data_IF_231565709777
#
_entry.id   IF_231565709777
#
_cell.length_a   1.000
_cell.length_b   1.000
_cell.length_c   1.000
_cell.angle_alpha   90.00
_cell.angle_beta   90.00
_cell.angle_gamma   90.00
#
_symmetry.space_group_name_H-M   'P 1'
#
loop_
_entity.id
_entity.type
_entity.pdbx_description
1 polymer ?
#
# COMPACT_ATOMS: atom_id res chain seq x y z
N UNK A 1 7.96 77.85 -17.22
CA UNK A 1 9.08 77.10 -15.87
C UNK A 1 8.36 75.80 -15.91
N UNK A 2 9.41 74.42 -15.99
CA UNK A 2 9.19 73.28 -16.05
C UNK A 2 7.94 72.79 -15.22
N UNK A 3 7.05 71.77 -16.48
CA UNK A 3 6.49 70.95 -15.08
C UNK A 3 7.10 69.31 -14.97
N UNK A 4 7.05 69.02 -13.96
CA UNK A 4 7.91 67.77 -13.21
C UNK A 4 6.70 66.15 -13.75
N UNK A 5 7.12 66.07 -14.69
CA UNK A 5 6.40 64.51 -15.08
C UNK A 5 6.72 63.69 -14.19
N UNK A 6 6.21 63.07 -12.84
CA UNK A 6 6.59 62.06 -11.74
C UNK A 6 6.11 61.06 -12.04
N UNK A 7 7.20 59.84 -13.28
CA UNK A 7 6.77 58.30 -13.61
C UNK A 7 6.56 57.51 -12.08
N UNK A 8 5.43 56.97 -12.48
CA UNK A 8 4.94 56.24 -11.64
C UNK A 8 5.51 54.54 -12.10
N UNK A 9 6.12 53.51 -11.06
CA UNK A 9 6.66 52.53 -11.65
C UNK A 9 5.76 51.86 -10.30
N UNK A 10 4.74 50.85 -10.89
CA UNK A 10 4.00 50.06 -9.70
C UNK A 10 5.00 48.79 -9.60
N UNK A 11 5.76 48.47 -8.63
CA UNK A 11 6.49 47.02 -8.32
C UNK A 11 5.26 46.27 -8.96
N UNK A 12 5.43 45.37 -9.67
CA UNK A 12 4.83 44.30 -9.11
C UNK A 12 5.35 43.05 -8.63
N UNK A 13 4.54 42.79 -6.72
CA UNK A 13 4.96 41.90 -6.23
C UNK A 13 4.47 40.69 -7.12
N UNK A 14 5.41 39.68 -7.33
CA UNK A 14 5.34 38.09 -7.80
C UNK A 14 5.13 37.87 -6.41
N UNK A 15 3.93 37.74 -5.79
CA UNK A 15 3.91 36.20 -4.84
C UNK A 15 4.17 35.15 -5.11
N UNK A 16 5.51 34.45 -5.15
CA UNK A 16 5.86 33.41 -5.13
C UNK A 16 4.97 32.52 -3.97
N UNK A 17 3.68 31.79 -4.60
CA UNK A 17 3.18 30.76 -3.56
C UNK A 17 4.20 29.59 -3.64
N UNK A 18 5.04 29.40 -2.69
CA UNK A 18 5.09 28.16 -2.16
C UNK A 18 4.45 27.38 -1.59
N UNK A 19 3.63 26.69 -2.55
CA UNK A 19 2.94 25.43 -2.32
C UNK A 19 3.39 24.27 -1.43
N UNK A 20 3.49 24.42 -0.09
CA UNK A 20 4.32 23.62 1.15
C UNK A 20 3.33 22.00 0.48
N UNK A 21 3.72 21.19 -0.18
CA UNK A 21 3.54 20.02 -0.12
C UNK A 21 3.06 19.46 1.76
N UNK A 22 1.95 19.41 1.78
CA UNK A 22 2.30 18.74 3.01
C UNK A 22 2.31 16.70 2.93
N UNK A 23 3.08 16.38 3.50
CA UNK A 23 3.44 15.05 2.96
C UNK A 23 2.25 14.55 4.48
N UNK A 24 1.79 13.69 3.59
CA UNK A 24 1.30 13.40 5.00
C UNK A 24 1.50 12.25 6.22
N UNK A 25 2.25 12.70 7.09
CA UNK A 25 3.05 12.33 8.02
C UNK A 25 2.46 11.13 8.65
N UNK A 26 2.57 9.99 8.56
CA UNK A 26 2.37 8.75 8.98
C UNK A 26 2.08 8.45 10.67
N UNK A 27 2.38 9.17 10.99
CA UNK A 27 2.16 9.53 12.61
C UNK A 27 3.34 8.41 13.48
N UNK A 28 4.17 7.77 12.69
CA UNK A 28 5.47 6.58 12.95
C UNK A 28 6.72 7.28 12.20
N UNK A 29 6.92 8.31 12.54
CA UNK A 29 7.99 8.96 12.65
C UNK A 29 8.87 8.67 13.86
N UNK A 30 9.68 8.15 14.61
CA UNK A 30 10.55 7.81 15.99
C UNK A 30 11.07 9.43 15.99
N UNK A 31 10.99 9.59 17.40
CA UNK A 31 11.91 10.85 17.94
C UNK A 31 12.54 10.23 19.03
N UNK A 32 13.63 10.55 19.30
CA UNK A 32 14.84 9.99 20.40
C UNK A 32 14.19 10.69 21.77
N UNK A 33 13.49 9.84 22.51
CA UNK A 33 13.33 10.27 23.94
C UNK A 33 14.20 9.30 25.37
N UNK A 34 14.91 9.91 25.89
CA UNK A 34 16.34 9.38 26.64
C UNK A 34 17.12 7.95 25.65
N UNK A 35 16.67 6.88 26.13
CA UNK A 35 17.17 5.62 25.51
C UNK A 35 16.66 4.96 24.36
N UNK A 36 15.42 5.81 23.99
CA UNK A 36 14.69 4.87 23.37
C UNK A 36 14.19 5.94 21.84
N UNK A 37 13.54 5.19 21.14
CA UNK A 37 13.16 5.61 19.82
C UNK A 37 11.08 5.70 20.39
N UNK A 38 10.56 7.08 20.35
CA UNK A 38 9.66 7.09 20.71
C UNK A 38 8.26 7.71 19.36
N UNK A 39 7.46 6.96 19.24
CA UNK A 39 6.36 7.11 17.91
C UNK A 39 5.17 7.93 19.02
N UNK A 40 4.40 8.33 18.33
CA UNK A 40 3.13 9.35 19.07
C UNK A 40 2.27 8.00 18.51
N UNK A 41 0.76 8.57 19.46
CA UNK A 41 -0.58 7.87 19.65
C UNK A 41 -1.27 7.77 18.11
N UNK A 42 -0.80 9.14 17.37
CA UNK A 42 -1.40 8.73 15.67
C UNK A 42 -0.66 7.93 15.15
N UNK A 43 0.53 6.97 15.64
CA UNK A 43 1.20 6.09 14.87
C UNK A 43 0.25 4.59 14.88
N UNK A 44 -0.02 4.56 13.78
CA UNK A 44 -0.87 3.24 13.52
C UNK A 44 -0.20 2.09 13.36
N UNK A 45 -0.04 1.56 14.76
CA UNK A 45 0.42 -0.02 14.48
C UNK A 45 -0.20 -1.42 14.93
N UNK A 46 -1.69 -0.88 14.17
CA UNK A 46 -2.90 -2.02 13.81
C UNK A 46 -3.70 -2.79 14.73
N UNK A 47 -3.86 -3.79 14.72
CA UNK A 47 -4.76 -4.93 15.66
C UNK A 47 -3.83 -6.49 15.82
N UNK A 48 -3.78 -6.97 16.88
CA UNK A 48 -3.28 -7.95 17.55
C UNK A 48 -3.54 -9.17 16.68
N UNK A 49 -2.83 -9.96 16.03
CA UNK A 49 -2.86 -11.40 15.73
C UNK A 49 -2.67 -12.77 16.88
N UNK A 50 -3.56 -12.85 17.56
CA UNK A 50 -3.62 -13.56 18.71
C UNK A 50 -3.57 -14.95 18.27
N UNK A 51 -4.27 -15.47 17.61
CA UNK A 51 -4.73 -16.74 16.85
C UNK A 51 -5.16 -16.60 15.54
N UNK A 52 -5.75 -15.04 14.83
CA UNK A 52 -5.93 -15.37 13.91
C UNK A 52 -4.61 -14.85 12.88
N UNK A 53 -4.86 -15.99 11.36
CA UNK A 53 -4.00 -15.49 10.11
C UNK A 53 -3.77 -13.85 9.90
N UNK A 54 -2.91 -13.73 9.48
CA UNK A 54 -2.65 -12.25 8.91
C UNK A 54 -3.79 -11.89 7.65
N UNK A 55 -4.04 -11.34 7.58
CA UNK A 55 -4.98 -10.95 5.92
C UNK A 55 -3.91 -11.14 4.42
N UNK A 56 -3.02 -10.60 5.16
CA UNK A 56 -2.38 -10.94 3.36
C UNK A 56 -0.52 -11.87 4.71
N UNK A 57 0.18 -12.21 3.86
CA UNK A 57 1.46 -12.58 3.88
C UNK A 57 2.63 -11.07 4.10
N UNK A 58 2.51 -10.24 3.22
CA UNK A 58 2.60 -9.23 3.02
C UNK A 58 2.27 -7.83 3.59
N UNK A 59 2.87 -7.14 4.82
CA UNK A 59 2.05 -6.37 5.39
C UNK A 59 2.83 -5.17 5.92
N UNK A 60 2.10 -4.41 7.32
CA UNK A 60 3.34 -3.55 7.88
C UNK A 60 2.97 -4.97 9.35
N UNK A 61 3.56 -5.40 9.96
CA UNK A 61 3.81 -6.39 11.10
C UNK A 61 4.00 -5.26 12.33
N UNK A 62 4.18 -5.09 13.82
CA UNK A 62 4.55 -5.24 15.19
C UNK A 62 4.72 -6.57 15.47
N UNK A 63 6.06 -6.40 16.19
CA UNK A 63 5.88 -7.66 17.53
C UNK A 63 5.82 -6.48 18.15
N UNK A 64 4.63 -6.98 19.61
CA UNK A 64 4.60 -6.25 20.78
C UNK A 64 4.79 -6.69 21.85
N UNK A 65 6.06 -6.22 22.41
CA UNK A 65 6.52 -6.89 23.39
C UNK A 65 6.21 -7.15 25.11
N UNK A 66 5.25 -5.77 25.01
CA UNK A 66 4.54 -5.61 26.24
C UNK A 66 4.04 -4.28 26.52
N UNK A 67 2.89 -4.01 27.56
CA UNK A 67 2.54 -2.61 27.89
C UNK A 67 3.49 -1.89 29.42
N UNK A 68 3.20 -0.65 29.14
CA UNK A 68 4.18 -0.03 30.45
C UNK A 68 4.16 1.32 31.31
N UNK A 69 3.73 0.95 32.15
CA UNK A 69 2.87 2.55 32.69
C UNK A 69 3.74 3.58 33.11
N UNK A 70 5.12 3.42 32.34
CA UNK A 70 6.48 4.10 32.73
C UNK A 70 7.85 4.05 31.75
N UNK A 71 8.11 4.88 30.99
CA UNK A 71 9.06 4.82 30.01
C UNK A 71 10.15 3.88 30.53
N UNK A 72 10.26 2.46 29.99
CA UNK A 72 11.90 1.59 30.42
C UNK A 72 12.86 2.25 30.71
N UNK A 73 13.86 1.63 31.81
CA UNK A 73 14.95 2.16 32.11
C UNK A 73 15.95 1.57 30.98
N UNK A 74 17.11 2.05 31.01
CA UNK A 74 18.15 1.45 29.85
C UNK A 74 18.20 0.11 29.80
N UNK A 75 18.29 -0.43 30.96
CA UNK A 75 18.72 -1.87 31.47
C UNK A 75 17.25 -3.17 30.55
N UNK A 76 16.49 -2.33 30.59
CA UNK A 76 15.69 -2.81 29.65
C UNK A 76 15.53 -3.60 28.32
N UNK A 77 16.72 -2.97 27.91
CA UNK A 77 17.48 -3.60 26.94
C UNK A 77 18.42 -4.78 26.88
N UNK A 78 18.58 -4.94 28.27
CA UNK A 78 19.17 -6.59 28.67
C UNK A 78 18.78 -8.01 28.49
N UNK A 79 16.95 -7.48 28.51
CA UNK A 79 16.30 -8.22 29.12
C UNK A 79 15.51 -9.35 27.49
N UNK A 80 16.38 -8.85 26.05
CA UNK A 80 16.29 -9.47 25.10
C UNK A 80 16.90 -10.47 24.84
N UNK A 81 16.73 -11.39 23.77
CA UNK A 81 17.83 -12.08 23.32
C UNK A 81 19.10 -11.62 22.67
N UNK A 82 19.91 -12.22 22.41
CA UNK A 82 21.09 -11.41 21.64
C UNK A 82 21.20 -11.05 20.21
N UNK A 83 20.02 -12.06 19.43
CA UNK A 83 19.64 -12.43 18.15
C UNK A 83 18.72 -11.40 17.62
N UNK A 84 17.93 -10.67 18.66
CA UNK A 84 17.36 -9.68 18.39
C UNK A 84 18.13 -8.21 18.20
N UNK A 85 17.57 -7.58 16.77
CA UNK A 85 18.49 -6.21 16.44
C UNK A 85 17.08 -4.99 17.11
N UNK A 86 17.93 -4.49 18.30
CA UNK A 86 17.41 -3.32 19.14
C UNK A 86 17.06 -2.12 18.29
N UNK A 87 17.49 -2.02 17.22
CA UNK A 87 17.86 -0.76 16.11
C UNK A 87 16.15 -0.76 15.71
N UNK A 88 15.28 -2.07 15.87
CA UNK A 88 14.06 -2.10 15.36
C UNK A 88 13.01 -1.68 16.73
N UNK A 89 13.65 -1.74 17.88
CA UNK A 89 12.50 -1.70 19.00
C UNK A 89 12.15 -0.19 19.11
N UNK A 90 11.06 0.32 18.68
CA UNK A 90 10.36 1.61 19.49
C UNK A 90 9.48 1.44 20.55
N UNK A 91 8.94 2.55 21.02
CA UNK A 91 7.92 2.76 21.96
C UNK A 91 6.92 3.50 21.80
N UNK A 92 5.63 2.94 21.69
CA UNK A 92 4.67 4.01 21.49
C UNK A 92 3.50 4.41 22.33
N UNK A 93 3.71 5.80 22.66
CA UNK A 93 3.17 6.63 23.75
C UNK A 93 1.50 6.20 23.67
N UNK A 94 0.47 5.64 24.61
CA UNK A 94 -0.58 5.96 25.21
C UNK A 94 -0.92 6.89 25.80
N UNK A 95 -2.01 7.09 26.34
CA UNK A 95 -2.12 8.43 26.93
C UNK A 95 -1.32 8.17 28.52
N UNK A 96 -1.57 7.30 29.03
CA UNK A 96 -0.66 6.84 30.29
C UNK A 96 -0.02 5.38 30.18
N UNK A 97 0.28 4.86 28.99
CA UNK A 97 1.50 3.81 28.76
C UNK A 97 2.38 4.13 27.71
N UNK A 98 3.24 3.17 27.74
CA UNK A 98 4.07 2.87 26.53
C UNK A 98 3.85 1.68 26.17
N UNK A 99 3.51 1.51 24.78
CA UNK A 99 3.52 -0.15 24.19
C UNK A 99 5.45 -0.31 23.40
N UNK A 100 5.59 -0.93 23.76
CA UNK A 100 6.78 -1.95 23.48
C UNK A 100 6.25 -2.47 21.92
N UNK A 101 7.16 -2.59 20.55
CA UNK A 101 7.05 -2.69 19.79
C UNK A 101 8.48 -2.85 18.95
N UNK A 102 8.70 -4.21 18.37
CA UNK A 102 10.06 -4.31 17.45
C UNK A 102 9.17 -4.31 15.64
N UNK A 103 9.80 -3.50 14.98
CA UNK A 103 9.40 -3.52 13.33
C UNK A 103 9.40 -1.82 12.94
N UNK A 104 8.87 -1.79 11.80
CA UNK A 104 7.75 -2.70 11.44
C UNK A 104 8.78 -3.46 10.30
N UNK A 105 7.80 -4.64 10.09
CA UNK A 105 8.76 -5.86 9.64
C UNK A 105 7.45 -5.97 8.60
N UNK A 106 7.85 -5.95 7.16
CA UNK A 106 7.28 -6.36 5.50
C UNK A 106 6.07 -7.33 5.40
N UNK A 107 7.11 -8.27 6.21
CA UNK A 107 6.34 -10.06 5.97
C UNK A 107 6.43 -10.40 7.32
N UNK A 108 5.13 -11.17 7.55
CA UNK A 108 4.63 -12.14 8.24
C UNK A 108 5.45 -12.87 9.34
N UNK A 109 6.32 -13.71 8.08
CA UNK A 109 7.16 -14.75 8.45
C UNK A 109 8.47 -14.15 9.21
N UNK A 110 8.94 -12.71 8.91
CA UNK A 110 10.00 -12.30 9.84
C UNK A 110 9.46 -11.36 11.17
N UNK A 111 8.02 -11.07 10.70
CA UNK A 111 7.69 -10.69 12.68
C UNK A 111 7.11 -11.80 13.75
N UNK A 112 7.16 -13.44 12.66
CA UNK A 112 6.80 -14.74 13.18
C UNK A 112 8.20 -15.02 13.65
N UNK A 113 9.23 -15.14 13.47
CA UNK A 113 10.78 -15.22 13.92
C UNK A 113 10.95 -14.44 14.86
N UNK A 114 10.64 -13.31 15.03
CA UNK A 114 11.00 -12.07 15.66
C UNK A 114 10.03 -12.43 16.88
N UNK A 115 9.23 -12.62 16.99
CA UNK A 115 8.27 -12.85 17.95
C UNK A 115 8.66 -14.61 18.58
N UNK A 116 9.00 -15.21 17.85
CA UNK A 116 9.16 -16.73 18.67
C UNK A 116 10.92 -16.84 19.05
N UNK A 117 11.75 -15.72 18.97
CA UNK A 117 12.73 -15.48 19.45
C UNK A 117 12.80 -14.79 20.74
N UNK A 118 11.54 -13.25 20.85
CA UNK A 118 11.63 -12.70 21.68
C UNK A 118 10.68 -13.59 23.14
N UNK A 119 9.78 -14.07 22.63
CA UNK A 119 9.72 -15.14 23.50
C UNK A 119 10.51 -15.88 24.35
N UNK A 120 11.12 -16.23 23.79
CA UNK A 120 12.55 -17.24 24.60
C UNK A 120 12.95 -16.30 26.06
N UNK A 121 12.63 -14.97 25.93
CA UNK A 121 12.62 -14.17 27.26
C UNK A 121 11.74 -14.20 28.45
N UNK A 122 11.50 -14.82 29.52
CA UNK A 122 10.41 -14.91 29.97
C UNK A 122 9.45 -13.51 30.48
N UNK A 123 10.44 -12.23 30.31
CA UNK A 123 9.86 -10.75 30.33
C UNK A 123 8.58 -10.42 28.81
N UNK A 124 8.75 -11.27 27.94
CA UNK A 124 8.18 -11.66 26.79
C UNK A 124 7.48 -12.26 26.40
N UNK A 125 6.91 -13.68 27.30
CA UNK A 125 6.30 -14.71 26.80
C UNK A 125 5.01 -14.53 25.97
N UNK A 126 4.28 -13.36 27.06
CA UNK A 126 2.88 -12.78 25.98
C UNK A 126 3.29 -11.77 24.55
N UNK A 127 4.75 -12.00 23.81
CA UNK A 127 4.60 -10.90 22.43
C UNK A 127 3.89 -11.66 21.69
N UNK A 128 3.35 -10.66 21.03
CA UNK A 128 2.37 -11.59 20.14
C UNK A 128 2.64 -10.05 18.57
N UNK A 129 1.98 -10.82 17.32
CA UNK A 129 1.90 -9.69 16.19
C UNK A 129 0.85 -9.10 16.28
N UNK A 130 1.32 -7.86 15.68
CA UNK A 130 -0.06 -6.77 15.48
C UNK A 130 0.04 -6.74 13.94
N UNK A 131 -0.42 -6.75 13.51
CA UNK A 131 -0.62 -6.09 11.88
C UNK A 131 -1.66 -4.89 11.34
N UNK A 132 -0.86 -3.68 10.74
CA UNK A 132 -1.36 -3.10 10.39
C UNK A 132 -2.37 -3.29 8.85
N UNK A 133 -3.19 -2.73 9.06
CA UNK A 133 -4.46 -3.82 7.75
C UNK A 133 -4.38 -2.06 6.71
N UNK A 134 -3.52 -2.77 5.09
CA UNK A 134 -3.87 -2.02 4.18
C UNK A 134 -4.94 -1.31 4.07
N UNK A 135 -5.47 0.07 3.88
CA UNK A 135 -7.17 0.03 3.43
C UNK A 135 -7.42 -0.88 2.17
N UNK A 136 -8.20 -1.34 1.50
CA UNK A 136 -8.81 -2.21 0.86
C UNK A 136 -7.99 -1.09 -0.71
N UNK A 137 -7.32 -1.76 -1.74
CA UNK A 137 -7.19 -1.04 -3.02
C UNK A 137 -8.57 -0.30 -3.64
N UNK A 138 -8.53 0.75 -4.07
CA UNK A 138 -10.11 1.20 -5.02
C UNK A 138 -9.76 0.95 -6.11
N UNK A 139 -11.12 0.60 -6.68
CA UNK A 139 -11.62 -0.08 -8.18
C UNK A 139 -11.62 0.83 -9.01
N UNK A 140 -11.36 1.33 -10.27
CA UNK A 140 -12.14 1.95 -10.97
C UNK A 140 -13.06 0.63 -11.92
N UNK A 141 -14.52 1.32 -12.25
CA UNK A 141 -15.46 0.14 -12.85
C UNK A 141 -15.02 0.29 -14.41
N UNK A 142 -14.64 -0.36 -15.52
CA UNK A 142 -14.13 -0.37 -16.83
C UNK A 142 -15.05 -1.63 -17.56
N UNK A 143 -15.90 -1.11 -18.36
CA UNK A 143 -16.74 -2.73 -19.02
C UNK A 143 -17.19 -3.60 -17.83
N UNK A 144 -17.45 -3.09 -16.92
CA UNK A 144 -18.05 -4.75 -16.09
C UNK A 144 -16.80 -5.26 -15.24
N UNK A 145 -15.64 -5.26 -15.76
CA UNK A 145 -14.14 -5.41 -14.79
C UNK A 145 -13.86 -4.19 -13.96
N UNK A 146 -12.65 -4.57 -13.17
CA UNK A 146 -12.00 -3.93 -12.03
C UNK A 146 -10.94 -3.56 -12.32
N UNK A 147 -10.58 -2.05 -12.23
CA UNK A 147 -8.89 -1.27 -12.82
C UNK A 147 -8.63 -1.07 -11.78
N UNK A 148 -7.50 -1.85 -11.07
CA UNK A 148 -7.17 -1.65 -9.33
C UNK A 148 -6.40 0.21 -9.83
N UNK A 149 -6.76 1.21 -8.94
CA UNK A 149 -6.38 2.56 -8.58
C UNK A 149 -4.87 2.18 -8.45
N UNK A 150 -3.60 3.52 -8.57
CA UNK A 150 -2.56 3.42 -8.04
C UNK A 150 -2.49 4.17 -6.91
N UNK A 151 -1.89 3.99 -6.17
CA UNK A 151 -1.32 4.35 -4.68
C UNK A 151 -0.35 5.25 -5.52
N UNK A 152 0.26 6.07 -3.82
CA UNK A 152 0.32 7.40 -3.55
C UNK A 152 1.97 7.28 -4.59
N UNK A 153 2.77 6.48 -4.23
CA UNK A 153 4.32 5.89 -4.89
C UNK A 153 4.18 4.63 -5.57
N UNK A 154 3.28 4.30 -6.44
CA UNK A 154 3.08 3.61 -7.77
C UNK A 154 2.96 4.15 -8.92
N UNK A 155 3.82 3.06 -10.15
CA UNK A 155 3.63 3.62 -11.46
C UNK A 155 2.16 3.47 -11.84
N UNK A 156 1.88 5.05 -12.47
CA UNK A 156 0.96 5.31 -13.17
C UNK A 156 0.52 5.90 -14.54
N UNK A 157 -0.50 5.50 -15.22
CA UNK A 157 -0.89 6.55 -16.31
C UNK A 157 -2.21 7.45 -16.23
N UNK A 158 -2.05 8.62 -16.78
CA UNK A 158 -3.19 8.84 -16.87
C UNK A 158 -3.93 10.13 -17.92
N UNK A 159 -5.00 9.34 -18.30
CA UNK A 159 -5.73 9.96 -19.62
C UNK A 159 -6.46 11.42 -19.16
N UNK A 160 -7.58 11.51 -19.71
CA UNK A 160 -8.73 12.69 -19.90
C UNK A 160 -9.83 12.05 -18.48
N UNK A 161 -10.07 10.90 -18.56
CA UNK A 161 -11.20 10.17 -17.91
C UNK A 161 -10.81 9.19 -15.98
N UNK A 162 -9.52 8.95 -16.65
CA UNK A 162 -8.80 7.74 -15.89
C UNK A 162 -7.52 7.85 -14.95
N UNK A 163 -7.44 7.14 -14.12
CA UNK A 163 -5.78 7.12 -13.59
C UNK A 163 -5.53 5.66 -13.54
N UNK A 164 -4.84 5.13 -13.92
CA UNK A 164 -4.31 3.57 -14.16
C UNK A 164 -3.65 3.69 -13.74
N UNK A 165 -3.24 2.38 -12.59
CA UNK A 165 -1.99 2.05 -12.08
C UNK A 165 -1.12 0.96 -13.41
N UNK A 166 -0.30 1.42 -13.51
CA UNK A 166 0.94 0.41 -14.04
C UNK A 166 1.48 -0.55 -13.18
N UNK A 167 1.94 -1.84 -13.53
CA UNK A 167 2.10 -2.71 -12.72
C UNK A 167 3.26 -3.56 -13.49
N UNK A 168 4.27 -4.42 -13.29
CA UNK A 168 4.53 -6.13 -13.29
C UNK A 168 3.66 -6.85 -13.70
N UNK A 169 3.93 -8.27 -14.63
CA UNK A 169 3.18 -9.01 -14.57
C UNK A 169 2.74 -10.32 -12.71
N UNK A 170 3.54 -9.91 -12.37
CA UNK A 170 3.78 -10.48 -10.87
C UNK A 170 2.95 -9.69 -9.94
N UNK A 171 2.80 -8.51 -9.97
CA UNK A 171 2.29 -7.35 -9.32
C UNK A 171 0.85 -7.40 -9.47
N UNK A 172 0.27 -7.69 -11.15
CA UNK A 172 -0.86 -7.58 -11.31
C UNK A 172 -1.64 -8.74 -11.29
N UNK A 173 -0.89 -9.76 -11.44
CA UNK A 173 -1.21 -11.33 -10.67
C UNK A 173 -1.80 -11.54 -10.05
N UNK A 174 -1.03 -10.75 -8.87
CA UNK A 174 -1.29 -11.37 -7.58
C UNK A 174 -2.21 -9.85 -7.01
N UNK A 175 -2.28 -8.93 -7.07
CA UNK A 175 -3.34 -7.95 -6.97
C UNK A 175 -4.67 -8.20 -7.30
N UNK A 176 -5.10 -8.82 -8.19
CA UNK A 176 -6.05 -9.13 -8.85
C UNK A 176 -6.10 -10.39 -7.98
N UNK A 177 -5.60 -11.58 -7.79
CA UNK A 177 -5.65 -12.59 -6.91
C UNK A 177 -6.01 -12.41 -5.53
N UNK A 178 -5.55 -11.54 -4.93
CA UNK A 178 -5.74 -10.81 -3.66
C UNK A 178 -6.98 -10.62 -3.42
N UNK A 179 -8.05 -9.89 -4.33
CA UNK A 179 -9.73 -9.05 -3.90
C UNK A 179 -10.06 -10.14 -4.88
N UNK A 180 -9.65 -11.50 -4.60
CA UNK A 180 -10.32 -12.83 -5.41
C UNK A 180 -11.08 -12.48 -6.70
N UNK A 181 -10.08 -11.77 -7.56
CA UNK A 181 -10.71 -11.58 -9.57
C UNK A 181 -9.62 -12.28 -9.60
N UNK A 182 -9.47 -12.57 -11.38
CA UNK A 182 -8.31 -12.93 -12.12
C UNK A 182 -7.79 -11.65 -12.79
N UNK A 183 -6.66 -11.86 -13.24
CA UNK A 183 -6.05 -10.87 -14.52
C UNK A 183 -6.97 -11.06 -15.44
N UNK A 184 -7.28 -10.40 -16.42
CA UNK A 184 -8.04 -10.32 -17.44
C UNK A 184 -7.79 -11.44 -18.53
N UNK A 185 -8.43 -12.22 -19.04
CA UNK A 185 -7.88 -13.12 -20.00
C UNK A 185 -7.73 -12.26 -21.59
N UNK A 186 -7.28 -12.45 -22.07
CA UNK A 186 -7.04 -12.26 -24.03
C UNK A 186 -8.46 -11.83 -24.51
N UNK A 187 -9.01 -13.33 -24.17
CA UNK A 187 -10.74 -13.34 -25.00
C UNK A 187 -11.36 -12.68 -24.24
N UNK A 188 -11.83 -12.22 -23.08
CA UNK A 188 -12.34 -11.57 -22.30
C UNK A 188 -12.17 -9.49 -22.77
N UNK A 189 -10.83 -9.31 -23.29
CA UNK A 189 -10.77 -8.20 -23.79
C UNK A 189 -11.09 -7.95 -25.12
N UNK A 190 -11.18 -9.19 -25.68
CA UNK A 190 -11.85 -9.53 -27.58
C UNK A 190 -12.92 -9.00 -27.63
N UNK A 191 -13.61 -9.88 -26.27
CA UNK A 191 -14.98 -9.51 -26.59
C UNK A 191 -15.40 -7.94 -25.70
N UNK A 192 -14.97 -7.54 -24.89
CA UNK A 192 -15.22 -5.93 -25.03
C UNK A 192 -14.66 -5.24 -25.82
N UNK A 193 -13.92 -5.07 -26.42
CA UNK A 193 -13.22 -4.30 -27.68
C UNK A 193 -14.52 -4.70 -28.96
N UNK A 194 -15.72 -5.74 -29.17
CA UNK A 194 -15.89 -5.67 -30.13
C UNK A 194 -17.41 -5.18 -29.99
N UNK A 195 -17.79 -4.13 -28.27
CA UNK A 195 -18.55 -3.28 -28.00
C UNK A 195 -18.32 -2.27 -28.10
N UNK A 196 -19.01 -1.52 -29.00
CA UNK A 196 -18.38 -0.15 -28.79
C UNK A 196 -17.79 0.80 -27.96
N UNK A 197 -19.22 0.65 -26.45
CA UNK A 197 -19.41 1.78 -25.42
C UNK A 197 -18.07 1.02 -24.75
N UNK A 198 -18.02 -0.53 -24.57
CA UNK A 198 -16.06 -1.19 -24.17
C UNK A 198 -15.77 -0.50 -24.32
N UNK A 199 -15.36 -0.51 -25.67
CA UNK A 199 -14.15 -0.14 -26.86
C UNK A 199 -13.58 1.15 -26.25
N UNK A 200 -15.20 2.50 -26.00
CA UNK A 200 -14.22 3.88 -25.70
C UNK A 200 -13.90 3.36 -24.15
N UNK A 201 -14.54 2.95 -23.17
CA UNK A 201 -13.78 2.74 -21.88
C UNK A 201 -12.24 2.28 -21.39
N UNK A 202 -12.20 1.36 -22.68
CA UNK A 202 -10.87 0.51 -22.59
C UNK A 202 -9.56 1.50 -22.98
N UNK A 203 -10.06 2.30 -24.35
CA UNK A 203 -9.28 3.03 -25.29
C UNK A 203 -8.02 3.78 -24.59
N UNK A 204 -7.21 3.55 -25.15
CA UNK A 204 -6.01 3.60 -24.06
C UNK A 204 -4.54 3.49 -25.02
N UNK A 205 -3.58 4.49 -25.01
CA UNK A 205 -2.51 4.59 -25.79
C UNK A 205 -1.39 3.46 -25.75
N UNK A 206 -1.61 2.78 -24.44
CA UNK A 206 -0.66 1.89 -23.67
C UNK A 206 -1.74 0.45 -23.25
N UNK A 207 -0.86 -0.47 -23.60
CA UNK A 207 -1.48 -2.00 -23.84
C UNK A 207 -1.93 -2.37 -22.36
N UNK A 208 -2.70 -2.98 -22.15
CA UNK A 208 -2.59 -4.29 -20.82
C UNK A 208 -2.42 -5.16 -20.81
N UNK A 209 -1.99 -5.88 -19.26
CA UNK A 209 -1.82 -7.07 -19.26
C UNK A 209 -2.92 -8.35 -19.53
N UNK A 210 -2.99 -8.92 -20.56
CA UNK A 210 -3.38 -10.29 -19.92
C UNK A 210 -3.30 -11.33 -19.40
N UNK A 211 -4.02 -12.17 -18.85
CA UNK A 211 -3.44 -13.59 -17.65
C UNK A 211 -2.16 -14.17 -18.39
N UNK A 212 -2.00 -14.58 -20.06
CA UNK A 212 -1.29 -15.37 -20.15
C UNK A 212 0.05 -15.00 -20.52
N UNK A 213 0.41 -13.41 -20.06
CA UNK A 213 1.46 -12.60 -20.20
C UNK A 213 2.28 -11.75 -21.08
N UNK A 214 1.04 -11.73 -21.71
CA UNK A 214 1.37 -10.97 -23.37
C UNK A 214 0.39 -8.99 -22.52
N UNK A 215 1.18 -8.30 -23.54
CA UNK A 215 0.46 -7.01 -23.51
C UNK A 215 -0.16 -7.31 -24.72
N UNK A 216 -1.58 -6.42 -24.30
CA UNK A 216 -2.94 -6.44 -25.13
C UNK A 216 -2.91 -5.00 -26.20
N UNK A 217 -2.90 -4.75 -27.06
CA UNK A 217 -3.45 -3.36 -27.38
C UNK A 217 -4.71 -3.21 -27.69
N UNK A 218 -5.81 -2.42 -26.96
CA UNK A 218 -6.98 -2.36 -26.66
C UNK A 218 -7.74 -1.33 -28.10
N UNK A 219 -6.70 -0.40 -28.67
CA UNK A 219 -7.16 0.01 -29.93
C UNK A 219 -7.30 -0.93 -31.27
N UNK A 220 -6.39 -2.18 -31.35
CA UNK A 220 -5.84 -2.40 -32.56
C UNK A 220 -6.18 -4.05 -32.53
N UNK A 221 -6.72 -4.42 -31.12
CA UNK A 221 -6.65 -6.05 -30.48
C UNK A 221 -5.99 -7.15 -30.73
N UNK A 222 -4.43 -6.48 -30.73
CA UNK A 222 -3.39 -7.22 -31.18
C UNK A 222 -2.57 -7.61 -29.86
N UNK A 223 -1.94 -8.90 -29.03
CA UNK A 223 -1.32 -9.57 -28.42
C UNK A 223 -0.04 -9.39 -28.87
N UNK A 224 1.01 -8.60 -27.90
CA UNK A 224 2.65 -8.43 -27.99
C UNK A 224 2.93 -9.22 -27.14
N UNK A 225 4.14 -10.34 -27.25
CA UNK A 225 5.35 -10.23 -26.20
C UNK A 225 6.01 -9.72 -25.67
N UNK A 226 6.17 -8.84 -24.00
CA UNK A 226 6.86 -8.09 -24.16
C UNK A 226 7.65 -8.58 -22.86
N UNK A 227 8.51 -8.50 -21.91
CA UNK A 227 9.42 -8.27 -20.36
C UNK A 227 8.22 -8.26 -19.57
N UNK A 228 8.29 -9.59 -18.41
CA UNK A 228 7.70 -9.51 -17.91
C UNK A 228 7.74 -7.96 -16.71
N UNK A 229 8.68 -8.00 -16.45
CA UNK A 229 9.56 -7.02 -15.67
C UNK A 229 8.94 -4.98 -16.52
N UNK A 230 7.75 -5.36 -17.33
CA UNK A 230 7.59 -4.09 -17.77
C UNK A 230 6.10 -3.91 -17.13
N UNK A 231 6.07 -2.33 -17.27
CA UNK A 231 4.71 -1.55 -16.49
C UNK A 231 3.61 -1.51 -16.98
N UNK A 232 2.51 -2.38 -17.01
CA UNK A 232 1.23 -2.72 -18.22
C UNK A 232 -0.21 -1.83 -17.68
N UNK A 233 -0.62 -1.70 -18.19
CA UNK A 233 -1.94 -1.24 -17.50
C UNK A 233 -2.84 -2.55 -16.85
N UNK A 234 -3.33 -2.29 -15.85
CA UNK A 234 -3.77 -3.77 -15.03
C UNK A 234 -5.48 -3.61 -15.47
N UNK A 235 -5.87 -4.60 -15.55
CA UNK A 235 -7.57 -5.05 -15.48
C UNK A 235 -7.53 -6.48 -14.79
N UNK A 236 -8.74 -6.16 -13.96
CA UNK A 236 -8.70 -7.81 -12.98
C UNK A 236 -10.07 -8.09 -13.71
N UNK A 237 -10.63 -9.74 -13.83
CA UNK A 237 -12.06 -9.71 -14.27
C UNK A 237 -12.27 -10.62 -13.25
N UNK A 238 -14.04 -10.17 -12.19
CA UNK A 238 -14.22 -11.22 -11.08
C UNK A 238 -14.23 -12.91 -11.95
N UNK A 239 -14.09 -13.42 -10.83
CA UNK A 239 -13.90 -15.29 -10.95
C UNK A 239 -15.76 -15.45 -11.28
N UNK A 240 -15.59 -15.89 -11.97
CA UNK A 240 -17.18 -16.77 -12.26
C UNK A 240 -17.51 -17.46 -11.36
N UNK A 241 -18.43 -16.74 -10.20
CA UNK A 241 -19.18 -17.60 -8.98
C UNK A 241 -19.99 -18.73 -9.97
N UNK A 242 -19.70 -20.22 -10.29
CA UNK A 242 -20.68 -20.75 -10.35
C UNK A 242 -21.34 -21.07 -9.45
N UNK A 243 -22.92 -20.02 -9.09
CA UNK A 243 -23.64 -20.11 -8.70
C UNK A 243 -24.89 -21.48 -9.11
N UNK A 244 -24.57 -22.83 -8.77
CA UNK A 244 -25.16 -23.77 -8.64
C UNK A 244 -26.61 -23.50 -8.80
N UNK A 245 -27.27 -23.16 -9.99
CA UNK A 245 -28.92 -23.59 -9.99
C UNK A 245 -28.64 -25.08 -9.71
N UNK A 246 -29.28 -24.74 -8.42
CA UNK A 246 -30.42 -25.92 -7.74
C UNK A 246 -31.47 -25.52 -8.49
N UNK A 247 -31.57 -26.25 -9.92
CA UNK A 247 -32.97 -26.85 -10.55
C UNK A 247 -33.90 -27.34 -9.60
N UNK A 248 -35.01 -27.42 -9.07
CA UNK A 248 -36.45 -27.75 -8.62
C UNK A 248 -36.28 -29.24 -9.18
N UNK A 249 -36.10 -30.08 -8.72
CA UNK A 249 -37.54 -31.60 -8.72
C UNK A 249 -37.22 -31.65 -7.35
#
# INVERSE_FOLDING_TARGET
MIAKFSHLIPFLFIAVFLSSASVANDGCQPVSDGNWQVVGESCDVGQGLWSTRPEREDGRFWVQCGLFNRSPPASFSDLFPRDISLEKLVFRTESSQYRCLLGPFMHFSEAAGVKAAVRQSDAFSLAFIREVKKPPRRYLDIAGMKSPMPKVDEPRYSDQHNVWWRATLQEAKMTCATDNMNLVSEQTLKELIAIPTAKEELSSPLPFWVADGNAFDADTGISIPLSKASALLVLCEPKLVIREMKQGL
#
